data_IF_105913950647
#
_entry.id   IF_105913950647
#
_cell.length_a   1.000
_cell.length_b   1.000
_cell.length_c   1.000
_cell.angle_alpha   90.00
_cell.angle_beta   90.00
_cell.angle_gamma   90.00
#
_symmetry.space_group_name_H-M   'P 1'
#
loop_
_entity.id
_entity.type
_entity.pdbx_description
1 polymer ?
#
# COMPACT_ATOMS: atom_id res chain seq x y z
N UNK A 1 -19.99 14.12 -23.30
CA UNK A 1 -19.27 15.20 -23.20
C UNK A 1 -18.49 15.94 -22.16
N UNK A 2 -17.48 16.36 -21.65
CA UNK A 2 -16.68 17.13 -21.02
C UNK A 2 -16.63 18.12 -20.29
N UNK A 3 -17.13 18.87 -19.34
CA UNK A 3 -17.74 19.96 -18.95
C UNK A 3 -16.96 20.55 -17.43
N UNK A 4 -16.10 21.59 -17.67
CA UNK A 4 -15.93 21.68 -16.40
C UNK A 4 -16.93 23.00 -15.32
N UNK A 5 -17.38 22.74 -14.10
CA UNK A 5 -18.08 23.25 -13.17
C UNK A 5 -17.49 24.18 -11.96
N UNK A 6 -17.54 25.45 -11.58
CA UNK A 6 -17.61 25.60 -10.46
C UNK A 6 -18.53 25.89 -9.28
N UNK A 7 -18.66 25.48 -8.44
CA UNK A 7 -19.81 25.03 -7.52
C UNK A 7 -18.93 26.18 -5.79
N UNK A 8 -19.70 26.76 -5.91
CA UNK A 8 -19.69 27.55 -4.17
C UNK A 8 -19.63 26.40 -3.09
N UNK A 9 -19.28 27.11 -1.99
CA UNK A 9 -19.64 26.57 -0.31
C UNK A 9 -20.76 26.46 -0.57
N UNK A 10 -20.94 24.89 -0.09
CA UNK A 10 -22.82 24.78 0.16
C UNK A 10 -23.50 24.49 -1.12
N UNK A 11 -23.09 24.21 -2.36
CA UNK A 11 -23.81 24.42 -3.53
C UNK A 11 -23.57 22.51 -3.78
N UNK A 12 -24.84 22.26 -4.35
CA UNK A 12 -25.22 20.65 -4.62
C UNK A 12 -24.31 20.07 -5.92
N UNK A 13 -22.83 19.23 -5.77
CA UNK A 13 -22.70 18.82 -6.97
C UNK A 13 -23.16 17.65 -7.80
N UNK A 14 -23.55 16.46 -7.39
CA UNK A 14 -24.60 15.72 -6.98
C UNK A 14 -25.84 15.46 -6.82
N UNK A 15 -27.06 15.27 -6.75
CA UNK A 15 -28.06 15.16 -6.11
C UNK A 15 -28.50 13.54 -5.69
N UNK A 16 -28.88 13.10 -4.79
CA UNK A 16 -29.25 11.80 -4.15
C UNK A 16 -30.54 11.30 -5.11
N UNK A 17 -30.47 10.09 -5.75
CA UNK A 17 -32.13 9.68 -6.18
C UNK A 17 -31.94 9.72 -7.80
N UNK A 18 -30.94 10.45 -7.98
CA UNK A 18 -30.88 10.17 -9.68
C UNK A 18 -29.60 9.01 -10.45
N UNK A 19 -30.08 8.90 -11.72
CA UNK A 19 -29.38 7.73 -12.85
C UNK A 19 -27.65 9.26 -13.19
N UNK A 20 -26.96 8.79 -12.40
CA UNK A 20 -25.49 9.20 -12.99
C UNK A 20 -25.12 7.93 -14.40
N UNK A 21 -24.50 9.28 -15.12
CA UNK A 21 -24.25 9.23 -16.64
C UNK A 21 -22.48 9.71 -16.48
N UNK A 22 -21.65 8.78 -16.33
CA UNK A 22 -20.45 8.76 -16.42
C UNK A 22 -19.95 8.91 -14.70
N UNK A 23 -18.87 10.01 -14.96
CA UNK A 23 -18.10 10.32 -13.70
C UNK A 23 -17.80 11.43 -13.24
N UNK A 24 -17.71 12.09 -11.93
CA UNK A 24 -16.57 13.52 -12.16
C UNK A 24 -15.71 13.65 -11.41
N UNK A 25 -14.39 14.11 -11.48
CA UNK A 25 -13.22 14.14 -11.38
C UNK A 25 -13.20 15.89 -10.27
N UNK A 26 -12.61 15.82 -9.40
CA UNK A 26 -12.37 16.78 -8.59
C UNK A 26 -11.13 18.06 -9.23
N UNK A 27 -11.27 19.06 -9.43
CA UNK A 27 -10.37 19.61 -9.73
C UNK A 27 -9.12 20.41 -9.27
N UNK A 28 -10.33 21.11 -7.80
CA UNK A 28 -9.64 21.80 -6.53
C UNK A 28 -10.88 22.04 -5.76
N UNK A 29 -10.54 22.32 -4.63
CA UNK A 29 -11.18 22.68 -3.51
C UNK A 29 -12.19 20.94 -2.97
N UNK A 30 -12.76 20.97 -2.09
CA UNK A 30 -12.82 20.39 -1.37
C UNK A 30 -14.67 19.85 -0.87
N UNK A 31 -15.01 18.33 -1.13
CA UNK A 31 -16.48 18.39 -1.13
C UNK A 31 -17.03 17.14 -0.24
N UNK A 32 -18.15 17.40 0.37
CA UNK A 32 -18.75 16.08 1.17
C UNK A 32 -19.64 15.13 0.63
N UNK A 33 -19.81 14.21 1.24
CA UNK A 33 -20.32 12.89 0.79
C UNK A 33 -21.82 12.93 2.37
N UNK A 34 -22.99 13.12 1.89
CA UNK A 34 -23.59 13.24 2.78
C UNK A 34 -25.29 12.21 2.31
N UNK A 35 -25.01 11.07 3.43
CA UNK A 35 -26.48 10.37 3.45
C UNK A 35 -26.96 10.17 4.67
N UNK A 36 -28.61 10.25 4.39
CA UNK A 36 -29.21 10.44 5.61
C UNK A 36 -29.52 11.70 6.45
N UNK A 37 -28.72 12.81 5.72
CA UNK A 37 -28.68 14.05 6.27
C UNK A 37 -26.81 14.18 6.95
N UNK A 38 -26.22 12.98 7.27
CA UNK A 38 -25.30 12.61 7.87
C UNK A 38 -24.19 13.13 7.22
N UNK A 39 -22.55 13.68 6.79
CA UNK A 39 -21.36 13.43 6.39
C UNK A 39 -21.28 12.17 6.81
N UNK A 40 -20.92 11.11 5.59
CA UNK A 40 -20.56 10.08 6.32
C UNK A 40 -19.00 10.50 5.46
N UNK A 41 -18.31 11.23 4.37
CA UNK A 41 -17.07 11.13 4.04
C UNK A 41 -16.47 12.40 3.23
N UNK A 42 -15.48 12.75 2.90
CA UNK A 42 -14.74 13.91 1.80
C UNK A 42 -14.49 13.53 1.13
N UNK A 43 -14.27 14.91 0.34
CA UNK A 43 -13.34 14.10 -1.13
C UNK A 43 -12.63 15.88 -1.08
N UNK A 44 -11.40 15.70 -0.68
CA UNK A 44 -10.42 17.05 -0.83
C UNK A 44 -9.52 17.12 -1.57
N UNK A 45 -9.24 15.79 -2.54
CA UNK A 45 -8.05 15.52 -3.46
C UNK A 45 -7.90 15.64 -4.82
N UNK A 46 -7.24 16.27 -5.19
CA UNK A 46 -7.26 16.98 -6.44
C UNK A 46 -7.41 15.62 -7.50
N UNK A 47 -8.02 15.73 -8.01
CA UNK A 47 -8.17 14.23 -9.34
C UNK A 47 -8.82 12.77 -8.80
N UNK A 48 -9.43 13.19 -7.20
CA UNK A 48 -10.41 12.33 -7.25
C UNK A 48 -12.01 12.14 -7.87
N UNK A 49 -12.06 10.63 -8.04
CA UNK A 49 -13.17 10.46 -9.11
C UNK A 49 -14.32 9.74 -7.92
N UNK A 50 -15.61 10.67 -8.39
CA UNK A 50 -16.58 9.96 -7.72
C UNK A 50 -17.70 10.20 -8.63
N UNK A 51 -18.93 9.68 -8.05
CA UNK A 51 -19.73 9.79 -8.61
C UNK A 51 -19.99 8.37 -10.00
N UNK A 52 -18.85 8.16 -9.86
CA UNK A 52 -18.72 6.50 -10.87
C UNK A 52 -20.06 5.57 -10.76
N UNK A 53 -20.53 4.75 -9.63
CA UNK A 53 -21.00 3.97 -8.82
C UNK A 53 -22.31 3.60 -9.69
N UNK A 54 -23.01 5.29 -9.90
CA UNK A 54 -23.93 5.14 -10.34
C UNK A 54 -24.36 4.27 -11.60
N UNK A 55 -23.55 4.91 -12.45
CA UNK A 55 -23.45 4.54 -14.15
C UNK A 55 -22.98 3.18 -13.97
N UNK A 56 -21.96 2.40 -13.26
CA UNK A 56 -21.14 1.27 -13.14
C UNK A 56 -22.15 0.06 -12.58
N UNK A 57 -22.85 0.58 -11.71
CA UNK A 57 -23.80 -0.58 -10.95
C UNK A 57 -25.60 -0.44 -11.46
N UNK A 58 -25.35 0.66 -12.39
CA UNK A 58 -26.85 0.70 -12.97
C UNK A 58 -28.00 1.03 -11.51
N UNK A 59 -27.70 1.75 -10.74
CA UNK A 59 -28.07 2.34 -9.73
C UNK A 59 -28.23 3.20 -9.44
N UNK A 60 -29.65 3.99 -8.53
CA UNK A 60 -29.50 5.32 -8.15
C UNK A 60 -28.08 6.18 -7.39
N UNK A 61 -28.18 7.27 -7.43
CA UNK A 61 -27.09 7.98 -6.52
C UNK A 61 -28.08 7.43 -4.97
N UNK A 62 -27.04 6.84 -4.05
CA UNK A 62 -27.10 6.64 -3.07
C UNK A 62 -26.62 7.85 -1.74
N UNK A 63 -26.25 9.11 -2.22
CA UNK A 63 -26.16 9.92 -1.18
C UNK A 63 -26.02 11.50 -2.03
N UNK A 64 -25.75 12.10 -1.68
CA UNK A 64 -25.62 13.80 -2.05
C UNK A 64 -24.28 13.97 -2.23
N UNK A 65 -23.60 14.60 -3.36
CA UNK A 65 -22.74 15.73 -2.85
C UNK A 65 -22.20 17.02 -2.97
N UNK A 66 -21.93 17.48 -2.07
CA UNK A 66 -21.99 19.17 -1.81
C UNK A 66 -20.54 19.56 -1.48
N UNK A 67 -20.28 20.76 -2.47
CA UNK A 67 -19.04 21.32 -2.22
C UNK A 67 -19.23 21.97 -0.97
N UNK A 68 -17.75 21.76 0.10
CA UNK A 68 -17.47 22.18 1.15
C UNK A 68 -16.71 23.82 1.22
N UNK A 69 -16.04 23.57 0.57
CA UNK A 69 -15.27 24.84 -0.05
C UNK A 69 -15.65 25.46 -1.68
N UNK A 70 -15.39 26.40 -2.19
CA UNK A 70 -15.14 27.08 -3.43
C UNK A 70 -14.58 25.75 -4.17
N UNK A 71 -15.48 25.34 -4.94
CA UNK A 71 -14.42 23.86 -5.61
C UNK A 71 -14.57 23.87 -7.25
N UNK A 72 -13.68 23.49 -8.21
CA UNK A 72 -13.76 22.93 -9.76
C UNK A 72 -13.86 21.54 -10.09
N UNK A 73 -15.16 21.11 -10.79
CA UNK A 73 -15.44 20.00 -10.51
C UNK A 73 -15.25 20.17 -12.38
N UNK A 74 -14.86 18.52 -13.08
CA UNK A 74 -15.01 18.01 -14.26
C UNK A 74 -15.91 16.49 -14.32
N UNK A 75 -16.72 16.91 -15.12
CA UNK A 75 -17.84 16.07 -15.51
C UNK A 75 -17.56 15.55 -16.91
N UNK A 76 -17.83 14.50 -16.71
CA UNK A 76 -17.38 13.27 -17.53
C UNK A 76 -18.59 12.45 -17.77
N UNK A 77 -19.50 13.38 -18.77
CA UNK A 77 -20.92 12.86 -19.25
C UNK A 77 -20.67 11.77 -20.37
N UNK A 78 -19.60 10.83 -20.70
CA UNK A 78 -19.62 9.96 -21.37
C UNK A 78 -19.84 8.60 -20.54
N UNK A 79 -20.45 7.38 -21.44
CA UNK A 79 -20.44 6.37 -20.56
C UNK A 79 -19.18 5.36 -20.80
N UNK A 80 -18.77 4.77 -18.81
CA UNK A 80 -17.88 4.35 -18.56
C UNK A 80 -17.46 3.71 -19.03
N UNK A 81 -18.01 2.23 -20.48
CA UNK A 81 -17.37 1.30 -20.88
C UNK A 81 -16.94 1.71 -21.90
N UNK A 82 -17.34 2.91 -22.91
CA UNK A 82 -16.59 3.99 -24.16
C UNK A 82 -15.20 4.76 -23.43
N UNK A 83 -15.46 5.05 -22.51
CA UNK A 83 -14.13 5.88 -21.91
C UNK A 83 -13.18 4.58 -21.76
N UNK A 84 -13.45 3.69 -20.93
CA UNK A 84 -12.59 2.77 -20.67
C UNK A 84 -11.57 1.85 -22.32
N UNK A 85 -12.82 1.61 -23.10
CA UNK A 85 -12.43 1.33 -24.27
C UNK A 85 -11.13 2.01 -25.37
N UNK A 86 -11.47 3.36 -25.11
CA UNK A 86 -10.70 4.78 -25.77
C UNK A 86 -9.36 4.72 -25.05
N UNK A 87 -9.58 4.96 -23.68
CA UNK A 87 -8.40 5.01 -22.65
C UNK A 87 -8.26 4.12 -21.63
N UNK A 88 -7.36 2.65 -21.96
CA UNK A 88 -7.32 1.56 -20.90
C UNK A 88 -6.82 2.42 -19.38
N UNK A 89 -6.01 3.27 -19.37
CA UNK A 89 -5.73 3.69 -18.07
C UNK A 89 -6.51 4.23 -17.63
N UNK A 90 -8.17 4.65 -17.61
CA UNK A 90 -8.70 4.85 -16.65
C UNK A 90 -9.82 4.04 -16.53
N UNK A 91 -9.87 2.51 -16.72
CA UNK A 91 -10.33 1.35 -16.34
C UNK A 91 -8.86 1.15 -14.78
N UNK A 92 -7.77 1.14 -14.59
CA UNK A 92 -6.97 0.98 -13.86
C UNK A 92 -6.91 1.93 -12.88
N UNK A 93 -6.90 3.56 -13.19
CA UNK A 93 -7.43 4.23 -12.13
C UNK A 93 -9.17 3.88 -11.56
N UNK A 94 -10.14 3.69 -12.16
CA UNK A 94 -11.09 3.56 -11.58
C UNK A 94 -11.08 2.31 -10.78
N UNK A 95 -10.67 0.81 -11.00
CA UNK A 95 -10.76 -0.16 -10.94
C UNK A 95 -9.63 0.28 -9.54
N UNK A 96 -8.56 1.21 -9.22
CA UNK A 96 -7.90 0.85 -8.05
C UNK A 96 -8.64 2.08 -6.93
N UNK A 97 -9.18 2.76 -7.33
CA UNK A 97 -10.45 3.92 -6.33
C UNK A 97 -11.49 3.05 -5.91
N UNK A 98 -11.80 2.03 -7.00
CA UNK A 98 -13.03 1.54 -6.14
C UNK A 98 -12.79 0.27 -4.98
N UNK A 99 -11.55 -0.34 -5.35
CA UNK A 99 -10.79 -1.14 -4.74
C UNK A 99 -10.48 -0.95 -3.62
N UNK A 100 -9.55 0.41 -3.23
CA UNK A 100 -9.67 1.47 -2.07
C UNK A 100 -11.06 1.88 -0.91
N UNK A 101 -11.65 2.40 -1.89
CA UNK A 101 -13.26 1.95 -1.18
C UNK A 101 -13.65 1.15 -0.41
N UNK A 102 -13.87 0.12 -1.41
CA UNK A 102 -14.42 -1.40 -0.81
C UNK A 102 -13.29 -1.90 0.52
N UNK A 103 -12.00 -1.78 0.66
CA UNK A 103 -10.93 -1.72 1.54
C UNK A 103 -11.19 -0.98 2.59
N UNK A 104 -11.16 0.23 2.52
CA UNK A 104 -11.69 0.81 3.44
C UNK A 104 -13.44 0.62 4.28
N UNK A 105 -14.50 0.30 3.20
CA UNK A 105 -15.57 0.18 4.24
C UNK A 105 -15.32 -1.22 5.04
N UNK A 106 -14.51 -2.48 4.60
CA UNK A 106 -14.47 -3.76 5.29
C UNK A 106 -13.61 -3.31 6.28
N UNK A 107 -12.94 -2.22 6.01
CA UNK A 107 -12.09 -2.26 7.64
C UNK A 107 -12.89 -1.44 8.47
N UNK A 108 -13.98 -0.54 8.18
CA UNK A 108 -14.87 -0.42 9.34
C UNK A 108 -15.79 -0.79 9.76
N UNK A 109 -16.32 -1.99 8.84
CA UNK A 109 -17.65 -3.05 9.03
C UNK A 109 -17.02 -3.89 10.21
N UNK A 110 -15.73 -4.60 9.98
CA UNK A 110 -15.06 -5.15 11.07
C UNK A 110 -14.56 -4.57 12.44
N UNK A 111 -14.57 -3.42 12.64
CA UNK A 111 -14.53 -2.30 13.91
C UNK A 111 -16.16 -2.83 14.24
N UNK A 112 -17.14 -2.36 13.48
CA UNK A 112 -18.75 -2.48 14.34
C UNK A 112 -18.78 -3.37 15.07
N UNK A 113 -18.28 -4.70 14.69
CA UNK A 113 -18.90 -6.01 15.65
C UNK A 113 -18.19 -5.83 17.30
N UNK A 114 -17.05 -5.45 17.19
CA UNK A 114 -15.97 -5.19 18.05
C UNK A 114 -16.43 -5.04 19.73
N UNK A 115 -17.59 -4.34 19.54
CA UNK A 115 -17.74 -3.65 20.95
C UNK A 115 -18.74 -4.74 21.90
N UNK A 116 -18.53 -5.82 21.27
CA UNK A 116 -19.34 -7.24 22.42
C UNK A 116 -18.54 -8.45 23.08
N UNK A 117 -17.22 -7.38 22.60
CA UNK A 117 -16.31 -9.02 22.84
C UNK A 117 -15.74 -8.91 24.54
N UNK A 118 -15.99 -7.93 24.91
CA UNK A 118 -15.15 -7.61 26.61
C UNK A 118 -16.21 -8.93 27.98
N UNK A 119 -16.39 -9.82 26.96
CA UNK A 119 -16.66 -11.23 27.77
C UNK A 119 -16.24 -12.10 27.79
N UNK A 120 -14.89 -12.26 27.28
CA UNK A 120 -14.01 -13.84 27.23
C UNK A 120 -13.05 -13.51 27.79
N UNK A 121 -13.25 -13.66 29.63
CA UNK A 121 -12.31 -13.77 30.18
C UNK A 121 -11.60 -15.05 30.44
N UNK A 122 -10.11 -15.09 30.81
CA UNK A 122 -9.84 -16.40 30.66
C UNK A 122 -10.43 -17.69 31.31
N UNK A 123 -9.88 -18.95 30.91
CA UNK A 123 -10.40 -20.38 30.87
C UNK A 123 -11.57 -20.45 30.62
N UNK A 124 -10.99 -21.56 28.98
CA UNK A 124 -11.62 -22.56 29.15
C UNK A 124 -11.71 -23.09 27.53
N UNK A 125 -11.20 -24.52 27.62
CA UNK A 125 -11.14 -25.16 26.25
C UNK A 125 -12.29 -25.82 25.33
N UNK A 126 -12.05 -26.29 23.97
CA UNK A 126 -12.70 -26.79 23.30
C UNK A 126 -13.48 -26.29 21.93
N UNK A 127 -13.35 -26.41 20.65
CA UNK A 127 -13.58 -26.75 19.17
C UNK A 127 -15.65 -26.50 19.06
N UNK A 128 -15.40 -25.31 18.35
CA UNK A 128 -16.08 -25.57 16.69
C UNK A 128 -16.67 -24.17 16.14
N UNK A 129 -15.44 -23.87 14.78
CA UNK A 129 -15.87 -23.88 13.55
C UNK A 129 -16.69 -22.87 13.37
N UNK A 130 -16.32 -22.30 11.89
CA UNK A 130 -17.40 -21.52 11.24
C UNK A 130 -16.80 -20.30 10.89
N UNK A 131 -16.15 -19.82 10.24
CA UNK A 131 -16.95 -18.38 9.38
C UNK A 131 -15.83 -17.21 9.69
N UNK A 132 -14.79 -17.01 8.90
CA UNK A 132 -14.37 -15.83 8.49
C UNK A 132 -13.97 -14.87 9.51
N UNK A 133 -12.43 -15.31 10.32
CA UNK A 133 -11.86 -13.77 10.91
C UNK A 133 -10.68 -13.94 9.46
N UNK A 134 -10.34 -12.73 8.83
CA UNK A 134 -8.90 -12.99 7.87
C UNK A 134 -7.49 -13.27 8.17
N UNK A 135 -7.10 -13.90 9.53
CA UNK A 135 -5.95 -14.23 9.63
C UNK A 135 -4.94 -15.07 8.92
N UNK A 136 -4.18 -15.12 8.99
CA UNK A 136 -3.49 -15.99 8.40
C UNK A 136 -3.00 -17.08 9.08
N UNK A 137 -3.52 -18.68 8.80
CA UNK A 137 -3.11 -19.73 9.51
C UNK A 137 -2.47 -20.73 8.94
N UNK A 138 -1.22 -21.41 9.64
CA UNK A 138 -0.39 -22.57 9.61
C UNK A 138 -0.20 -23.38 10.25
N UNK A 139 -0.21 -24.59 8.90
CA UNK A 139 -0.03 -25.92 9.51
C UNK A 139 1.08 -26.10 9.86
N UNK A 140 2.29 -26.43 10.80
CA UNK A 140 3.08 -27.01 11.10
C UNK A 140 3.22 -28.78 11.53
N UNK A 141 3.79 -29.57 10.69
CA UNK A 141 3.72 -30.68 10.49
C UNK A 141 5.32 -31.47 11.02
N UNK A 142 5.92 -31.86 11.88
CA UNK A 142 6.91 -32.27 12.54
C UNK A 142 6.77 -33.04 13.77
N UNK A 143 7.53 -34.39 13.94
CA UNK A 143 7.35 -34.78 15.34
C UNK A 143 8.21 -34.51 16.44
N UNK A 144 9.14 -33.33 16.18
CA UNK A 144 9.74 -32.60 17.06
C UNK A 144 9.34 -31.41 17.49
N UNK A 145 8.87 -31.06 18.73
CA UNK A 145 8.07 -30.55 19.65
C UNK A 145 8.54 -29.15 20.07
N UNK A 146 10.15 -29.26 19.76
CA UNK A 146 10.89 -28.24 19.85
C UNK A 146 10.67 -27.27 18.50
N UNK A 147 10.60 -27.59 17.53
CA UNK A 147 10.50 -27.80 16.18
C UNK A 147 9.41 -26.66 15.86
N UNK A 148 7.91 -27.40 16.34
CA UNK A 148 6.82 -26.83 16.27
C UNK A 148 6.74 -25.41 17.14
N UNK A 149 7.27 -25.50 17.94
CA UNK A 149 7.51 -24.52 19.25
C UNK A 149 8.24 -22.91 18.58
N UNK A 150 9.36 -23.39 18.00
CA UNK A 150 10.21 -22.15 17.55
C UNK A 150 9.60 -21.18 16.26
N UNK A 151 8.86 -22.81 15.39
CA UNK A 151 8.08 -22.24 14.17
C UNK A 151 6.67 -20.93 14.62
N UNK A 152 6.04 -21.50 15.80
CA UNK A 152 5.16 -20.82 16.51
C UNK A 152 5.48 -19.32 16.98
N UNK A 153 6.69 -19.59 17.93
CA UNK A 153 7.63 -18.20 18.11
C UNK A 153 7.90 -17.38 17.08
N UNK A 154 8.78 -17.76 16.09
CA UNK A 154 8.67 -16.85 14.40
C UNK A 154 7.46 -16.30 14.30
N UNK A 155 6.14 -17.22 14.25
CA UNK A 155 4.78 -16.95 13.46
C UNK A 155 4.05 -15.87 13.83
N UNK A 156 4.29 -15.98 15.36
CA UNK A 156 3.87 -15.37 16.47
C UNK A 156 3.78 -13.67 16.13
N UNK A 157 4.98 -13.19 15.80
CA UNK A 157 5.31 -11.81 15.56
C UNK A 157 4.85 -11.39 14.46
N UNK A 158 4.16 -11.60 13.63
CA UNK A 158 3.38 -11.71 12.74
C UNK A 158 1.96 -11.70 12.78
N UNK A 159 1.51 -12.22 13.53
CA UNK A 159 0.44 -12.44 14.39
C UNK A 159 -0.53 -13.75 13.40
N UNK A 160 0.26 -14.36 13.09
CA UNK A 160 0.22 -15.43 12.04
C UNK A 160 -0.50 -16.91 12.84
N UNK A 161 -1.83 -17.27 12.97
CA UNK A 161 -2.16 -18.62 14.11
C UNK A 161 -1.76 -19.89 12.95
N UNK A 162 -1.25 -20.39 14.47
CA UNK A 162 -0.37 -21.81 13.99
C UNK A 162 -0.64 -23.12 14.62
N UNK A 163 -1.15 -24.12 13.40
CA UNK A 163 -1.93 -25.59 13.81
C UNK A 163 -0.81 -26.43 13.47
N UNK A 164 -0.41 -27.19 14.85
CA UNK A 164 0.19 -28.58 14.45
C UNK A 164 0.37 -29.89 14.29
N UNK A 165 0.78 -30.35 13.68
CA UNK A 165 0.54 -31.85 13.75
C UNK A 165 1.87 -32.52 13.60
N UNK A 166 2.03 -33.68 14.42
CA UNK A 166 3.49 -35.05 14.68
C UNK A 166 3.39 -36.04 13.52
N UNK A 167 2.41 -35.91 13.14
CA UNK A 167 2.19 -36.94 11.94
C UNK A 167 1.45 -36.93 10.83
N UNK A 168 1.57 -38.19 9.99
CA UNK A 168 0.68 -38.10 8.65
C UNK A 168 -0.93 -38.38 8.79
N UNK A 169 -1.64 -38.86 9.82
CA UNK A 169 -2.36 -39.35 10.48
C UNK A 169 -3.05 -37.91 11.05
N UNK A 170 -2.61 -37.30 11.75
CA UNK A 170 -2.97 -36.03 12.65
C UNK A 170 -2.86 -34.81 11.36
N UNK A 171 -2.24 -34.83 10.46
CA UNK A 171 -2.01 -33.56 9.61
C UNK A 171 -3.50 -33.56 9.00
N UNK A 172 -4.02 -35.25 8.27
CA UNK A 172 -4.88 -35.03 7.37
C UNK A 172 -5.98 -34.92 8.15
N UNK A 173 -6.32 -35.14 9.60
CA UNK A 173 -7.41 -35.22 10.04
C UNK A 173 -7.67 -33.92 10.67
N UNK A 174 -6.90 -32.81 10.78
CA UNK A 174 -6.65 -31.41 10.73
C UNK A 174 -6.93 -30.84 9.88
N UNK A 175 -6.37 -31.13 8.35
CA UNK A 175 -6.72 -30.60 6.96
C UNK A 175 -8.64 -30.99 6.60
N UNK A 176 -8.96 -32.14 7.35
CA UNK A 176 -10.49 -32.65 6.71
C UNK A 176 -11.33 -31.57 7.66
N UNK A 177 -10.93 -31.05 8.51
CA UNK A 177 -11.66 -29.69 9.46
C UNK A 177 -11.29 -28.51 9.19
N UNK A 178 -10.48 -28.13 8.46
CA UNK A 178 -9.79 -26.65 8.53
C UNK A 178 -9.27 -26.27 7.29
N UNK A 179 -9.02 -25.40 6.59
CA UNK A 179 -8.17 -24.57 5.64
C UNK A 179 -7.04 -23.76 6.55
N UNK A 180 -5.72 -23.69 5.54
CA UNK A 180 -4.67 -22.94 6.01
C UNK A 180 -4.23 -22.11 4.94
N UNK A 181 -3.63 -21.07 4.90
CA UNK A 181 -2.65 -19.76 4.15
C UNK A 181 -2.01 -21.33 3.38
N UNK A 182 -0.84 -21.77 4.15
CA UNK A 182 0.11 -22.46 3.94
C UNK A 182 0.45 -23.56 4.67
N UNK A 183 1.14 -24.39 4.67
CA UNK A 183 1.38 -25.92 5.29
C UNK A 183 2.84 -26.35 5.33
N UNK A 184 3.21 -25.98 6.15
CA UNK A 184 5.01 -26.43 6.24
C UNK A 184 5.21 -28.37 6.60
N UNK A 185 5.68 -29.43 6.38
CA UNK A 185 6.46 -30.36 6.41
C UNK A 185 7.69 -31.10 6.51
N UNK A 186 8.15 -31.08 7.52
CA UNK A 186 9.49 -31.51 7.58
C UNK A 186 9.73 -32.73 7.10
N UNK A 187 10.82 -32.25 6.34
CA UNK A 187 11.61 -33.45 4.90
C UNK A 187 12.51 -34.52 5.78
N UNK A 188 12.65 -34.63 7.29
CA UNK A 188 13.06 -35.45 8.22
C UNK A 188 12.34 -36.23 8.58
N UNK A 189 10.90 -36.24 8.18
CA UNK A 189 10.00 -37.59 8.83
C UNK A 189 10.77 -38.98 7.55
N UNK A 190 10.06 -40.13 8.03
CA UNK A 190 11.15 -41.06 8.26
C UNK A 190 10.67 -41.51 6.58
N UNK A 191 11.21 -42.05 6.20
CA UNK A 191 11.57 -42.46 4.37
C UNK A 191 10.72 -41.81 3.20
N UNK A 192 9.58 -41.88 2.28
CA UNK A 192 8.75 -40.96 1.74
C UNK A 192 7.80 -40.38 2.74
N UNK A 193 7.61 -40.54 4.20
CA UNK A 193 6.33 -39.79 4.50
C UNK A 193 5.95 -38.25 4.21
N UNK A 194 6.67 -37.27 4.37
CA UNK A 194 6.62 -36.10 3.33
C UNK A 194 6.02 -36.21 2.67
N UNK A 195 6.63 -36.68 1.58
CA UNK A 195 6.22 -36.55 0.04
C UNK A 195 4.88 -37.46 -0.24
N UNK A 196 4.57 -38.68 0.61
CA UNK A 196 3.22 -38.83 0.31
C UNK A 196 2.05 -38.14 1.30
N UNK A 197 2.73 -37.70 2.07
CA UNK A 197 1.37 -36.71 2.83
C UNK A 197 1.12 -35.58 2.23
N UNK A 198 2.16 -35.20 1.61
CA UNK A 198 1.96 -33.86 0.52
C UNK A 198 0.72 -34.36 -1.01
N UNK A 199 1.33 -35.47 -1.22
CA UNK A 199 0.70 -35.78 -2.10
C UNK A 199 -0.94 -36.20 -1.75
N UNK A 200 -1.24 -36.86 -0.43
CA UNK A 200 -2.59 -36.97 -0.10
C UNK A 200 -3.34 -35.48 0.29
N UNK A 201 -2.21 -34.62 0.53
CA UNK A 201 -3.14 -33.14 1.03
C UNK A 201 -3.55 -32.49 -0.11
N UNK A 202 -2.80 -32.93 -1.40
CA UNK A 202 -3.35 -32.46 -2.92
C UNK A 202 -4.09 -33.11 -2.99
N UNK A 203 -4.81 -33.90 -2.89
CA UNK A 203 -6.31 -34.82 -3.07
C UNK A 203 -7.36 -33.95 -2.10
N UNK A 204 -6.90 -33.24 -1.08
CA UNK A 204 -8.47 -33.34 0.36
C UNK A 204 -8.79 -31.32 -0.36
N UNK A 205 -9.84 -31.77 -0.75
CA UNK A 205 -11.26 -30.46 -1.32
C UNK A 205 -10.52 -28.85 -0.65
N UNK A 206 -10.34 -29.24 1.14
CA UNK A 206 -9.98 -28.24 1.84
C UNK A 206 -8.58 -27.19 1.54
N UNK A 207 -7.59 -28.28 0.88
CA UNK A 207 -6.02 -27.75 1.33
C UNK A 207 -5.57 -28.06 -0.25
N UNK A 208 -6.11 -28.61 -1.53
CA UNK A 208 -5.71 -28.75 -2.63
C UNK A 208 -4.80 -27.78 -3.61
N UNK A 209 -5.29 -26.66 -3.25
CA UNK A 209 -4.77 -25.32 -3.44
C UNK A 209 -3.91 -24.62 -2.45
N UNK A 210 -3.31 -24.98 -1.09
CA UNK A 210 -2.81 -24.68 -0.26
C UNK A 210 -0.95 -24.57 -0.91
N UNK A 211 -0.68 -23.65 -0.63
CA UNK A 211 1.22 -24.17 -1.13
C UNK A 211 1.58 -24.73 0.40
N UNK A 212 2.73 -25.75 0.09
CA UNK A 212 2.96 -26.57 1.10
C UNK A 212 4.35 -26.42 0.73
N UNK A 213 5.63 -26.29 1.94
CA UNK A 213 6.64 -25.71 1.99
C UNK A 213 7.42 -27.30 2.76
N UNK A 214 8.48 -27.65 2.26
CA UNK A 214 9.60 -27.83 2.79
C UNK A 214 10.41 -27.98 4.20
N UNK A 215 10.45 -28.42 5.66
CA UNK A 215 11.32 -27.78 6.24
C UNK A 215 12.48 -28.96 6.13
N UNK A 216 14.14 -28.23 5.44
CA UNK A 216 15.18 -29.14 5.15
C UNK A 216 16.09 -28.57 5.99
N UNK A 217 16.94 -30.16 6.54
CA UNK A 217 18.13 -29.52 7.30
C UNK A 217 19.22 -28.91 6.51
N UNK A 218 20.08 -28.09 7.27
CA UNK A 218 21.04 -27.07 6.34
C UNK A 218 22.18 -28.48 6.02
N UNK A 219 22.27 -27.90 4.35
CA UNK A 219 23.40 -29.17 3.41
C UNK A 219 23.24 -30.02 2.67
N UNK A 220 21.38 -30.23 3.26
CA UNK A 220 20.83 -31.56 2.69
C UNK A 220 20.59 -31.09 1.14
N UNK A 221 21.00 -31.07 0.48
CA UNK A 221 20.77 -30.63 -1.15
C UNK A 221 20.06 -31.82 -1.65
N UNK A 222 20.21 -32.72 -1.24
CA UNK A 222 19.63 -34.15 -1.74
C UNK A 222 18.01 -33.85 -1.57
N UNK A 223 17.46 -33.80 -0.13
CA UNK A 223 16.28 -33.43 0.46
C UNK A 223 15.79 -32.26 -0.09
N UNK A 224 16.26 -31.32 -0.06
CA UNK A 224 16.11 -29.79 -1.33
C UNK A 224 15.81 -30.49 -2.26
N UNK A 225 16.13 -30.90 -3.22
CA UNK A 225 16.06 -31.23 -4.66
C UNK A 225 14.28 -31.86 -4.65
N UNK A 226 14.62 -33.75 -4.00
CA UNK A 226 13.66 -34.56 -3.16
C UNK A 226 11.99 -33.46 -3.31
N UNK A 227 12.26 -32.59 -2.66
CA UNK A 227 11.22 -32.08 -2.01
C UNK A 227 10.38 -31.01 -3.34
N UNK A 228 11.14 -30.01 -4.48
CA UNK A 228 10.91 -29.64 -5.68
C UNK A 228 10.99 -30.35 -6.18
N UNK A 229 11.20 -31.58 -7.01
CA UNK A 229 11.14 -32.21 -7.77
C UNK A 229 9.74 -33.25 -7.43
N UNK A 230 8.98 -33.17 -6.01
CA UNK A 230 7.96 -33.23 -5.48
C UNK A 230 6.77 -32.63 -5.70
N UNK A 231 6.91 -31.55 -6.05
CA UNK A 231 6.17 -30.22 -6.24
C UNK A 231 5.88 -29.45 -4.66
N UNK A 232 7.33 -29.73 -3.72
CA UNK A 232 6.87 -28.37 -2.42
C UNK A 232 7.04 -27.41 -3.68
N UNK A 233 6.13 -25.68 -2.92
CA UNK A 233 6.06 -24.93 -3.50
C UNK A 233 7.40 -24.06 -3.39
N UNK A 234 7.99 -24.17 -2.21
CA UNK A 234 9.79 -23.77 -1.73
C UNK A 234 10.27 -24.56 -0.68
N UNK A 235 11.37 -24.30 0.18
CA UNK A 235 11.53 -24.74 1.23
C UNK A 235 12.32 -23.92 2.16
N UNK A 236 12.18 -24.08 3.51
CA UNK A 236 12.74 -23.57 4.51
C UNK A 236 13.96 -24.49 5.26
N UNK A 237 15.07 -23.38 5.67
CA UNK A 237 16.18 -24.11 6.36
C UNK A 237 16.26 -24.47 7.70
N UNK A 238 16.54 -25.18 8.36
CA UNK A 238 16.99 -25.43 9.94
C UNK A 238 18.38 -25.60 9.88
N UNK A 239 18.62 -25.27 10.99
CA UNK A 239 17.62 -24.11 12.35
C UNK A 239 17.25 -22.86 11.18
N UNK A 240 16.20 -22.66 11.76
CA UNK A 240 15.37 -22.01 10.97
C UNK A 240 15.54 -20.29 11.64
N UNK A 241 16.34 -19.47 10.45
CA UNK A 241 16.61 -17.99 10.15
C UNK A 241 14.95 -17.18 10.03
N UNK A 242 14.71 -16.25 10.97
CA UNK A 242 13.08 -15.71 11.44
C UNK A 242 12.52 -15.27 9.88
N UNK A 243 13.77 -14.29 10.00
CA UNK A 243 13.49 -13.32 8.44
C UNK A 243 13.65 -13.81 7.31
N UNK A 244 14.49 -15.11 6.85
CA UNK A 244 14.05 -15.81 5.74
C UNK A 244 13.01 -16.52 5.76
N UNK A 245 12.70 -16.99 6.73
CA UNK A 245 10.96 -18.19 7.16
C UNK A 245 10.28 -17.24 7.07
N UNK A 246 9.95 -16.07 7.21
CA UNK A 246 8.59 -15.40 6.86
C UNK A 246 8.84 -15.12 5.67
N UNK A 247 10.07 -14.41 4.68
CA UNK A 247 10.18 -13.59 3.64
C UNK A 247 10.14 -14.71 2.30
N UNK A 248 10.27 -16.30 3.15
CA UNK A 248 9.48 -17.08 1.73
C UNK A 248 8.52 -17.62 1.95
N UNK A 249 8.09 -17.62 3.34
CA UNK A 249 6.32 -17.89 3.84
C UNK A 249 5.64 -16.19 3.08
N UNK A 250 6.24 -15.31 2.94
CA UNK A 250 5.47 -14.29 2.09
C UNK A 250 5.00 -14.33 0.93
N UNK A 251 6.73 -14.84 -0.05
CA UNK A 251 6.66 -15.26 -0.91
C UNK A 251 5.37 -16.27 -1.76
N UNK A 252 5.49 -17.19 -1.39
CA UNK A 252 4.86 -18.45 -1.02
C UNK A 252 3.08 -18.42 -0.81
N UNK A 253 3.04 -17.87 -0.63
CA UNK A 253 1.53 -17.23 0.32
C UNK A 253 0.90 -16.11 -0.70
N UNK A 254 2.10 -15.24 -1.75
CA UNK A 254 1.89 -14.36 -2.44
C UNK A 254 1.16 -13.13 -1.80
N UNK A 255 1.64 -13.01 -0.60
CA UNK A 255 1.44 -11.37 0.34
C UNK A 255 2.97 -10.28 0.14
N UNK A 256 2.45 -9.53 0.24
CA UNK A 256 3.67 -8.48 -0.34
C UNK A 256 4.67 -8.52 0.90
N UNK A 257 5.86 -8.93 0.65
CA UNK A 257 6.81 -8.83 1.37
C UNK A 257 7.19 -7.69 2.42
N UNK A 258 7.26 -6.71 1.29
CA UNK A 258 7.07 -5.02 1.86
C UNK A 258 6.24 -4.30 3.13
N UNK A 259 5.22 -4.97 3.46
CA UNK A 259 4.68 -5.35 4.46
C UNK A 259 5.11 -5.81 5.94
N UNK A 260 6.42 -6.29 5.81
CA UNK A 260 6.82 -6.23 6.91
C UNK A 260 7.96 -5.28 6.88
N UNK A 261 8.41 -4.57 6.62
CA UNK A 261 8.85 -3.39 6.66
C UNK A 261 7.91 -1.97 6.80
N UNK A 262 7.59 -1.92 5.86
CA UNK A 262 6.42 -0.46 5.47
C UNK A 262 4.45 -0.85 5.66
N UNK A 263 4.10 0.00 6.70
CA UNK A 263 2.74 0.04 7.02
C UNK A 263 2.24 1.27 6.59
N UNK A 264 0.60 1.51 6.06
CA UNK A 264 -0.06 2.33 5.69
C UNK A 264 -0.44 2.62 7.58
N UNK A 265 0.09 3.78 7.91
CA UNK A 265 -0.54 4.28 9.16
C UNK A 265 -1.14 5.64 8.72
N UNK A 266 -2.97 5.86 8.75
CA UNK A 266 -3.53 6.90 8.50
C UNK A 266 -3.04 7.75 7.21
N UNK A 267 -2.13 8.91 7.09
CA UNK A 267 -2.16 9.57 5.52
C UNK A 267 -0.57 9.54 5.90
N UNK A 268 0.25 8.53 6.52
CA UNK A 268 1.88 8.38 6.28
C UNK A 268 2.34 7.11 5.73
N UNK A 269 3.19 6.81 4.92
CA UNK A 269 4.14 5.30 4.77
C UNK A 269 4.50 5.43 6.30
N UNK A 270 4.80 4.63 7.40
CA UNK A 270 5.36 4.31 8.33
C UNK A 270 6.47 2.89 7.79
N UNK A 271 7.72 3.54 7.65
CA UNK A 271 8.66 2.15 7.84
C UNK A 271 9.46 2.12 8.80
N UNK A 272 9.33 0.53 9.34
CA UNK A 272 9.79 0.35 10.67
C UNK A 272 11.25 -0.07 10.39
N UNK A 273 12.26 0.14 10.70
CA UNK A 273 13.69 -0.33 10.23
C UNK A 273 13.84 -1.64 11.27
N UNK A 274 14.27 -3.02 10.55
CA UNK A 274 14.55 -4.15 11.72
C UNK A 274 15.54 -3.81 12.77
N UNK A 275 15.96 -3.93 13.93
CA UNK A 275 16.90 -3.95 14.54
C UNK A 275 18.08 -4.68 14.16
N UNK A 276 17.79 -6.07 13.40
CA UNK A 276 19.01 -6.98 12.94
C UNK A 276 18.70 -6.68 11.22
N UNK A 277 19.72 -6.06 10.75
CA UNK A 277 19.84 -5.82 9.23
C UNK A 277 20.87 -6.58 8.47
N UNK A 278 20.56 -8.13 8.96
CA UNK A 278 20.98 -9.17 8.02
C UNK A 278 21.52 -8.56 5.93
N UNK A 279 22.38 -9.11 5.85
CA UNK A 279 22.15 -9.38 3.69
C UNK A 279 21.36 -9.10 3.51
N UNK A 280 20.56 -9.92 3.88
CA UNK A 280 18.83 -10.76 3.27
C UNK A 280 18.00 -9.55 3.41
N UNK A 281 17.59 -9.13 4.71
CA UNK A 281 16.38 -8.31 4.85
C UNK A 281 17.22 -6.82 4.29
N UNK A 282 18.24 -6.43 4.19
CA UNK A 282 18.62 -5.40 3.44
C UNK A 282 18.46 -5.87 1.84
N UNK A 283 18.36 -6.64 1.31
CA UNK A 283 18.13 -6.73 0.06
C UNK A 283 16.70 -6.47 -0.57
N UNK A 284 15.83 -7.61 0.78
CA UNK A 284 14.68 -7.54 0.38
C UNK A 284 13.99 -6.44 0.48
N UNK A 285 14.23 -5.64 1.44
CA UNK A 285 13.90 -4.07 1.78
C UNK A 285 14.45 -3.47 0.32
N UNK A 286 15.38 -3.18 -0.04
CA UNK A 286 15.67 -2.51 -1.23
C UNK A 286 14.99 -2.86 -2.66
N UNK A 287 15.02 -4.26 -2.84
CA UNK A 287 14.07 -5.13 -3.69
C UNK A 287 12.68 -4.19 -3.96
N UNK A 288 12.33 -4.20 -2.83
CA UNK A 288 10.82 -3.42 -2.82
C UNK A 288 10.68 -1.97 -2.38
N UNK A 289 11.39 -1.17 -2.34
CA UNK A 289 11.70 0.35 -1.82
C UNK A 289 10.90 1.30 -3.05
N UNK A 290 11.07 0.33 -4.54
CA UNK A 290 10.62 1.70 -5.79
C UNK A 290 9.10 1.15 -5.93
N UNK A 291 8.31 -0.43 -5.34
CA UNK A 291 7.42 0.03 -5.72
C UNK A 291 6.29 0.10 -4.55
N UNK A 292 7.09 0.30 -3.51
CA UNK A 292 6.66 0.88 -2.27
C UNK A 292 6.18 2.59 -2.10
N UNK A 293 7.32 2.90 -2.42
CA UNK A 293 7.40 4.46 -2.73
C UNK A 293 6.31 4.74 -3.80
N UNK A 294 6.18 4.21 -4.94
CA UNK A 294 5.66 4.87 -6.29
C UNK A 294 4.58 4.62 -5.81
N UNK A 295 3.49 3.14 -5.08
CA UNK A 295 2.38 2.88 -4.89
C UNK A 295 1.93 3.81 -3.72
N UNK A 296 2.39 4.28 -2.65
CA UNK A 296 2.51 5.22 -1.54
C UNK A 296 1.72 6.52 -2.24
N UNK A 297 2.65 6.98 -3.04
CA UNK A 297 2.66 8.48 -4.17
C UNK A 297 1.05 8.04 -4.70
N UNK A 298 0.83 6.93 -5.68
CA UNK A 298 -0.28 6.40 -6.26
C UNK A 298 -1.57 6.87 -5.41
N UNK A 299 -1.14 6.46 -3.81
CA UNK A 299 -2.26 6.62 -2.80
C UNK A 299 -2.63 8.05 -2.45
N UNK A 300 -1.84 8.53 -2.79
CA UNK A 300 -1.75 10.52 -2.24
C UNK A 300 -1.14 10.58 -0.96
N UNK A 301 -0.49 9.34 -0.33
CA UNK A 301 0.58 9.90 0.69
C UNK A 301 1.65 10.02 0.37
N UNK A 302 2.02 11.05 1.03
CA UNK A 302 3.41 11.94 0.59
C UNK A 302 4.04 12.17 2.02
N UNK A 303 3.80 11.54 2.92
CA UNK A 303 4.39 11.94 4.69
C UNK A 303 4.97 10.54 4.46
N UNK A 304 6.35 10.25 5.13
CA UNK A 304 7.01 9.07 5.38
C UNK A 304 7.37 9.34 6.74
N UNK A 305 7.10 8.11 7.60
CA UNK A 305 8.03 8.20 8.89
C UNK A 305 8.83 6.91 9.17
N UNK A 306 10.05 7.10 9.17
CA UNK A 306 11.22 6.16 9.25
C UNK A 306 11.11 5.80 10.77
N UNK A 307 10.96 4.72 11.02
CA UNK A 307 11.16 4.48 12.59
C UNK A 307 13.21 3.59 12.85
N UNK A 308 13.91 4.12 13.36
CA UNK A 308 15.06 3.37 14.06
C UNK A 308 14.93 3.70 15.31
N UNK A 309 13.93 3.86 15.99
CA UNK A 309 13.91 3.95 17.90
C UNK A 309 14.21 2.52 18.44
N UNK A 310 13.88 1.33 17.63
CA UNK A 310 14.34 0.35 18.42
C UNK A 310 15.68 -0.19 18.04
N UNK A 311 16.41 0.61 17.49
CA UNK A 311 18.17 -0.04 16.81
C UNK A 311 18.89 0.67 17.97
N UNK A 312 20.03 -0.25 19.09
CA UNK A 312 20.52 -0.50 19.87
C UNK A 312 22.03 0.50 19.92
N UNK A 313 22.58 0.52 18.02
CA UNK A 313 23.30 1.92 17.60
C UNK A 313 23.18 1.42 16.37
N UNK A 314 23.82 3.16 16.36
CA UNK A 314 23.77 3.43 14.34
C UNK A 314 24.59 2.62 13.74
N UNK A 315 24.17 1.43 13.17
CA UNK A 315 25.20 0.56 12.10
C UNK A 315 25.29 1.19 10.80
N UNK A 316 26.45 0.56 10.11
CA UNK A 316 26.85 0.86 8.69
C UNK A 316 25.64 0.47 7.90
N UNK A 317 24.65 -0.90 8.12
CA UNK A 317 23.85 -1.16 7.48
C UNK A 317 22.32 -0.12 7.66
N UNK A 318 22.24 0.57 8.80
CA UNK A 318 21.00 0.93 8.96
C UNK A 318 20.95 2.15 8.26
N UNK A 319 22.42 3.21 8.28
CA UNK A 319 22.68 3.97 7.35
C UNK A 319 22.41 3.51 5.98
N UNK A 320 22.96 2.93 5.81
CA UNK A 320 22.62 2.50 4.01
C UNK A 320 21.54 2.14 3.94
N UNK A 321 20.57 1.44 4.54
CA UNK A 321 19.01 1.25 4.36
C UNK A 321 18.57 2.88 4.30
N UNK A 322 18.59 3.20 5.27
CA UNK A 322 17.99 4.74 5.25
C UNK A 322 18.11 5.83 4.08
N UNK A 323 19.36 6.21 4.09
CA UNK A 323 19.96 6.43 3.00
C UNK A 323 20.02 6.24 1.72
N UNK A 324 19.83 4.67 1.30
CA UNK A 324 19.15 4.54 -0.11
C UNK A 324 17.92 5.00 0.00
N UNK A 325 16.74 4.60 0.49
CA UNK A 325 15.52 5.02 0.90
C UNK A 325 15.31 6.94 0.76
N UNK A 326 15.70 7.25 1.60
CA UNK A 326 16.30 9.06 1.18
C UNK A 326 16.40 9.31 -0.56
N UNK A 327 17.97 8.75 -0.96
CA UNK A 327 18.07 9.39 -2.24
C UNK A 327 17.39 8.69 -3.31
N UNK A 328 16.82 7.62 -3.07
CA UNK A 328 15.60 7.22 -3.89
C UNK A 328 14.51 8.04 -4.22
N UNK A 329 13.98 8.79 -3.22
CA UNK A 329 12.76 9.71 -3.02
C UNK A 329 13.51 11.01 -3.85
N UNK A 330 14.88 11.33 -3.33
CA UNK A 330 15.10 12.59 -4.19
C UNK A 330 15.25 12.61 -5.31
N UNK A 331 16.03 11.22 -6.39
CA UNK A 331 16.24 11.08 -7.60
C UNK A 331 14.75 11.05 -8.28
N UNK A 332 13.38 10.00 -7.67
CA UNK A 332 12.72 10.33 -8.25
C UNK A 332 11.41 11.56 -7.87
N UNK A 333 12.02 12.74 -7.86
CA UNK A 333 11.95 14.22 -7.45
C UNK A 333 10.22 14.29 -6.93
N UNK A 334 10.37 13.29 -6.02
CA UNK A 334 9.20 13.25 -5.53
C UNK A 334 8.79 14.30 -3.83
N UNK A 335 7.88 14.73 -4.09
CA UNK A 335 7.58 15.78 -2.99
C UNK A 335 7.03 14.95 -1.79
N UNK A 336 7.97 14.01 -1.94
CA UNK A 336 7.68 13.42 -0.56
C UNK A 336 8.53 13.85 0.97
N UNK A 337 7.63 14.01 1.99
CA UNK A 337 8.06 14.68 3.34
C UNK A 337 8.34 13.91 4.47
N UNK A 338 9.64 14.11 5.02
CA UNK A 338 9.95 12.97 6.02
C UNK A 338 9.99 13.29 7.05
N UNK A 339 10.07 12.22 8.35
CA UNK A 339 10.42 12.53 9.75
C UNK A 339 10.83 10.81 10.07
N UNK A 340 11.88 11.17 10.95
CA UNK A 340 12.82 10.10 11.56
C UNK A 340 12.65 10.26 13.14
N UNK A 341 11.96 8.69 13.35
CA UNK A 341 11.64 8.36 14.57
C UNK A 341 13.27 7.64 15.38
N UNK A 342 13.98 8.99 16.28
CA UNK A 342 14.67 8.63 16.33
C UNK A 342 15.65 8.06 18.26
N UNK A 343 15.91 7.97 18.99
CA UNK A 343 16.30 8.32 20.21
C UNK A 343 17.64 8.27 20.69
N UNK A 344 18.35 9.17 21.51
CA UNK A 344 19.12 9.32 22.11
C UNK A 344 20.57 9.87 21.80
N UNK A 345 21.61 10.19 22.33
CA UNK A 345 22.61 11.20 21.64
C UNK A 345 23.14 11.25 20.30
N UNK A 346 22.81 10.35 19.64
CA UNK A 346 23.04 9.76 18.07
C UNK A 346 21.78 10.64 16.96
N UNK A 347 20.31 10.58 17.62
CA UNK A 347 19.35 11.01 16.66
C UNK A 347 19.87 12.41 15.62
N UNK A 348 20.49 12.84 16.19
CA UNK A 348 20.62 13.90 15.36
C UNK A 348 21.74 13.26 14.06
N UNK A 349 21.86 12.47 14.05
CA UNK A 349 22.85 11.61 13.19
C UNK A 349 22.46 11.75 11.86
N UNK A 350 21.02 11.17 12.04
CA UNK A 350 20.57 10.82 10.64
C UNK A 350 20.01 11.88 9.22
N UNK A 351 20.12 13.08 10.15
CA UNK A 351 19.80 14.49 9.17
C UNK A 351 21.02 14.72 8.51
N UNK A 352 22.47 14.05 9.04
CA UNK A 352 23.57 14.17 8.15
C UNK A 352 23.60 13.14 6.59
N UNK A 353 22.37 12.05 6.51
CA UNK A 353 22.51 11.67 5.13
C UNK A 353 21.93 12.39 4.02
N UNK A 354 22.47 11.85 3.23
CA UNK A 354 21.64 12.78 1.85
C UNK A 354 20.60 11.93 1.25
N UNK A 355 19.53 13.63 1.49
CA UNK A 355 17.95 13.02 1.01
C UNK A 355 17.39 13.58 2.34
N UNK A 356 18.18 13.30 3.42
CA UNK A 356 17.04 13.67 4.91
C UNK A 356 17.71 14.62 5.47
N UNK A 357 18.49 15.72 5.09
CA UNK A 357 18.78 17.07 5.46
C UNK A 357 17.79 17.92 6.52
N UNK A 358 16.47 18.04 5.57
CA UNK A 358 14.92 18.53 6.05
C UNK A 358 14.16 17.96 6.65
N UNK A 359 14.46 16.36 7.26
CA UNK A 359 13.61 15.10 7.84
C UNK A 359 13.40 15.90 9.10
N UNK A 360 12.42 16.02 9.94
CA UNK A 360 12.33 15.92 11.27
C UNK A 360 12.72 15.05 12.03
N UNK A 361 13.85 15.38 13.17
CA UNK A 361 13.87 14.19 14.03
C UNK A 361 12.96 14.13 15.16
N UNK A 362 12.08 13.08 15.60
CA UNK A 362 11.21 12.79 16.97
C UNK A 362 11.52 11.74 17.35
N UNK A 363 11.25 11.99 18.50
CA UNK A 363 11.42 11.28 19.70
C UNK A 363 9.86 10.14 19.55
N UNK A 364 8.86 10.47 19.16
CA UNK A 364 7.51 9.64 19.05
C UNK A 364 6.71 9.57 18.08
N UNK A 365 6.33 8.84 17.31
CA UNK A 365 4.92 8.74 16.23
C UNK A 365 4.45 9.92 16.19
N UNK A 366 3.61 10.17 17.94
CA UNK A 366 2.66 11.42 17.80
C UNK A 366 3.65 13.00 17.23
N UNK A 367 4.90 13.19 18.04
CA UNK A 367 5.78 14.52 17.56
C UNK A 367 6.26 14.48 15.86
N UNK A 368 6.02 13.32 15.21
CA UNK A 368 6.24 12.94 13.87
C UNK A 368 4.95 13.83 13.22
N UNK A 369 4.19 13.05 13.38
CA UNK A 369 2.76 13.35 12.96
C UNK A 369 2.15 15.26 12.95
N UNK A 370 2.50 15.72 14.26
CA UNK A 370 2.92 17.22 14.66
C UNK A 370 3.51 17.75 13.81
N UNK A 371 4.96 17.31 13.62
CA UNK A 371 5.86 18.18 12.59
C UNK A 371 5.74 18.23 11.00
N UNK A 372 5.25 16.99 10.57
CA UNK A 372 4.35 16.90 9.66
C UNK A 372 3.23 17.50 8.82
N UNK A 373 2.39 18.04 10.30
CA UNK A 373 1.17 18.36 10.03
C UNK A 373 1.85 20.01 10.15
N UNK A 374 2.79 20.65 11.12
CA UNK A 374 2.87 22.11 11.03
C UNK A 374 3.34 23.02 10.03
N UNK A 375 4.61 21.97 8.82
CA UNK A 375 4.91 22.83 7.95
C UNK A 375 3.95 23.28 7.21
N UNK A 376 2.70 22.25 6.74
CA UNK A 376 1.81 22.68 5.81
C UNK A 376 1.16 24.25 6.43
N UNK A 377 1.02 24.19 7.41
CA UNK A 377 0.46 25.77 8.20
C UNK A 377 1.05 26.70 7.79
N UNK A 378 2.80 26.54 7.60
CA UNK A 378 3.57 27.24 7.41
C UNK A 378 3.45 27.84 6.27
N UNK A 379 3.52 26.86 4.64
CA UNK A 379 3.54 26.78 3.64
C UNK A 379 2.09 27.41 3.40
N UNK A 380 1.08 27.41 3.87
CA UNK A 380 -0.04 27.99 3.77
C UNK A 380 -0.24 29.56 4.35
N UNK A 381 0.28 30.15 5.39
CA UNK A 381 0.07 31.47 5.76
C UNK A 381 1.66 31.99 5.02
N UNK A 382 2.74 31.26 4.13
CA UNK A 382 3.38 32.04 3.26
C UNK A 382 3.03 32.42 2.06
N UNK A 383 1.48 31.29 1.22
CA UNK A 383 1.01 31.79 0.14
C UNK A 383 0.04 32.71 0.81
N UNK A 384 -0.57 33.01 1.98
CA UNK A 384 -1.54 33.77 2.32
C UNK A 384 -0.78 35.39 2.15
N UNK A 385 0.59 35.37 2.70
CA UNK A 385 0.93 36.76 2.92
C UNK A 385 2.30 37.30 1.71
N UNK A 386 1.67 36.50 0.47
CA UNK A 386 2.28 37.05 -0.73
C UNK A 386 1.53 38.65 -1.65
N UNK A 387 2.22 38.82 -1.58
CA UNK A 387 1.65 40.20 -1.78
C UNK A 387 1.18 40.43 -3.18
N UNK A 388 -0.27 40.69 -3.49
CA UNK A 388 -0.62 41.09 -4.98
C UNK A 388 -0.18 41.96 -5.95
N UNK A 389 0.89 41.87 -6.95
CA UNK A 389 1.42 42.34 -7.90
C UNK A 389 1.63 41.66 -9.02
N UNK A 390 1.34 42.25 -9.98
CA UNK A 390 0.53 43.34 -10.62
C UNK A 390 -0.11 42.76 -12.16
N UNK A 391 -1.69 43.71 -12.17
CA UNK A 391 -2.31 43.62 -13.28
C UNK A 391 -1.11 44.33 -14.40
N UNK A 392 -1.53 43.69 -15.58
CA UNK A 392 -0.33 44.13 -17.30
C UNK A 392 -1.19 44.89 -17.72
N UNK A 393 -0.83 46.14 -17.35
CA UNK A 393 -1.60 47.76 -17.87
C UNK A 393 -1.37 47.44 -19.38
N UNK A 394 -2.83 47.61 -20.23
CA UNK A 394 -2.61 47.91 -21.71
C UNK A 394 -2.26 49.20 -21.76
N UNK A 395 -1.20 49.55 -22.67
CA UNK A 395 -1.09 50.62 -23.53
C UNK A 395 -1.24 50.60 -24.93
N UNK A 396 -2.39 51.36 -25.36
CA UNK A 396 -2.67 51.62 -26.76
C UNK A 396 -1.62 52.48 -27.78
N UNK A 397 -1.06 51.83 -29.11
CA UNK A 397 -0.42 52.96 -29.69
C UNK A 397 -1.35 52.85 -31.21
N UNK A 398 -2.38 54.07 -31.48
CA UNK A 398 -2.63 53.91 -32.54
C UNK A 398 -2.00 55.25 -33.35
N UNK A 399 -1.72 54.15 -34.56
CA UNK A 399 -1.44 54.96 -35.98
C UNK A 399 -0.93 56.63 -35.86
N UNK A 400 -0.48 56.81 -37.29
CA UNK A 400 -0.68 57.22 -38.26
C UNK A 400 0.67 57.37 -39.45
N UNK A 401 0.04 57.24 -40.24
CA UNK A 401 0.45 57.35 -42.22
C UNK A 401 1.66 57.63 -42.47
N UNK A 402 2.57 57.44 -43.34
CA UNK A 402 2.04 56.99 -44.87
C UNK A 402 3.01 56.73 -46.07
N UNK A 403 3.06 55.78 -46.88
CA UNK A 403 3.90 55.59 -47.79
C UNK A 403 4.16 56.75 -48.71
N UNK A 404 4.91 56.15 -50.30
CA UNK A 404 5.34 55.48 -50.90
C UNK A 404 6.47 55.39 -51.68
N UNK A 405 7.55 54.58 -52.09
CA UNK A 405 8.00 54.55 -53.53
C UNK A 405 8.80 52.71 -53.94
N UNK A 406 8.53 51.86 -54.81
CA UNK A 406 8.70 51.77 -55.54
C UNK A 406 9.96 50.81 -56.18
N UNK A 407 9.69 49.84 -57.13
CA UNK A 407 10.65 48.58 -57.19
C UNK A 407 11.91 48.58 -58.08
N UNK A 408 12.28 47.54 -58.03
CA UNK A 408 13.25 46.33 -58.83
C UNK A 408 13.78 45.21 -58.47
N UNK A 409 13.34 43.83 -58.95
CA UNK A 409 14.25 43.25 -60.07
C UNK A 409 15.24 43.18 -59.51
N UNK A 410 16.08 41.64 -59.69
CA UNK A 410 15.77 40.60 -60.54
C UNK A 410 16.45 39.29 -59.88
N UNK A 411 16.50 38.38 -60.40
CA UNK A 411 16.88 36.63 -61.14
C UNK A 411 17.95 36.24 -59.93
N UNK A 412 17.86 34.87 -60.20
CA UNK A 412 18.44 33.86 -60.73
C UNK A 412 19.68 33.32 -59.66
N UNK A 413 20.37 31.93 -58.86
CA UNK A 413 19.36 30.57 -59.57
C UNK A 413 20.28 29.78 -58.78
N UNK A 414 19.73 28.54 -58.83
CA UNK A 414 20.94 27.21 -58.48
C UNK A 414 21.48 26.87 -57.04
N UNK A 415 20.84 25.92 -56.23
CA UNK A 415 21.12 24.24 -56.91
C UNK A 415 22.06 23.72 -55.97
N UNK A 416 21.44 22.56 -54.85
CA UNK A 416 22.09 21.35 -54.78
C UNK A 416 23.36 21.80 -53.65
N UNK A 417 22.89 21.27 -52.47
CA UNK A 417 23.24 19.64 -52.09
C UNK A 417 22.76 19.22 -50.88
#
# INVERSE_FOLDING_TARGET
>A
MIRQQEYGAGEVVLAEGELGTGFCILESGSLEVIRDGKVISEIDMAGAIFGELSELLSLKRDAVIRAKTDSRVRHIEENIASICEKNPKVALKLMRTLGRRLYRMNRLAVRGDSQNDHLRSADELQEEDGGATGGIRILIVDDKPNIISQLKDIFSRSEWVCKSAHDEESAIAICNQSSFSSILISMALPDDAAVDLRRKLKTNHNVLNTPILGMIVKGDEAAQKKALDSGFADCITKPFDPNKTEAVMYNVMNLDSSARYFKFVEDYLYFKVPNELSNFVMNDIKENMDTRIRNTINEGIVKLIIDVSELEEIGEEAIEVVGEFAEKIEDMKLPMRGAILATGEDAEMWNNLDGCEDWGICEDLEEAKEHLAREIEEAEDEEEEAPAAAEPAAEAETESEAAPEEPAAETEAEAEE
#
